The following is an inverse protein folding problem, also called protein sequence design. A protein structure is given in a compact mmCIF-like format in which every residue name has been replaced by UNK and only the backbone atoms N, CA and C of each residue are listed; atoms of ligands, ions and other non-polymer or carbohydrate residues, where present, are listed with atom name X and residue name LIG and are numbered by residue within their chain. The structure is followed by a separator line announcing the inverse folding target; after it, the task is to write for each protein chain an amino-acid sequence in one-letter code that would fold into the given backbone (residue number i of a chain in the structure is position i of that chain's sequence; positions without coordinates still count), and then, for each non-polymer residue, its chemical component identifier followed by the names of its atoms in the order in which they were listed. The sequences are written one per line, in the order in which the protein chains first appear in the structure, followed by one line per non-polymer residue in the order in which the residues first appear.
data_IF_430463846653
#
_entry.id   IF_430463846653
#
_cell.length_a   1.000
_cell.length_b   1.000
_cell.length_c   1.000
_cell.angle_alpha   90.00
_cell.angle_beta   90.00
_cell.angle_gamma   90.00
#
_symmetry.space_group_name_H-M   'P 1'
#
loop_
_entity.id
_entity.type
_entity.pdbx_description
1 polymer ?
#
# COMPACT_ATOMS: atom_id res chain seq x y z
N UNK A 1 3.22 12.48 -15.34
CA UNK A 1 3.07 10.88 -14.25
C UNK A 1 4.23 9.91 -13.84
N UNK A 2 4.76 9.41 -15.31
CA UNK A 2 6.22 8.62 -15.02
C UNK A 2 7.49 9.55 -14.44
N UNK A 3 7.70 10.85 -14.50
CA UNK A 3 9.12 11.49 -13.86
C UNK A 3 8.47 11.50 -12.51
N UNK A 4 7.00 11.72 -11.97
CA UNK A 4 6.90 11.87 -10.71
C UNK A 4 7.17 10.67 -10.45
N UNK A 5 6.37 9.52 -10.77
CA UNK A 5 6.63 8.02 -10.07
C UNK A 5 7.90 7.57 -9.94
N UNK A 6 8.86 8.21 -10.54
CA UNK A 6 10.14 7.94 -10.43
C UNK A 6 10.76 8.39 -9.29
N UNK A 7 10.38 9.76 -9.31
CA UNK A 7 11.01 10.53 -7.95
C UNK A 7 10.16 10.46 -6.79
N UNK A 8 9.28 9.72 -6.75
CA UNK A 8 8.60 9.68 -5.32
C UNK A 8 8.18 7.93 -5.25
N UNK A 9 6.74 8.07 -6.30
CA UNK A 9 6.11 6.75 -5.65
C UNK A 9 6.68 5.36 -5.94
N UNK A 10 8.01 5.33 -7.17
CA UNK A 10 8.66 4.15 -6.95
C UNK A 10 9.64 3.75 -5.72
N UNK A 11 10.91 5.37 -5.65
CA UNK A 11 11.31 5.09 -4.28
C UNK A 11 11.19 5.46 -2.74
N UNK A 12 10.07 5.91 -2.90
CA UNK A 12 9.71 6.47 -1.39
C UNK A 12 8.41 5.19 -1.01
N UNK A 13 7.74 4.45 -1.88
CA UNK A 13 6.87 3.87 -1.87
C UNK A 13 6.92 2.49 -1.77
N UNK A 14 6.62 2.26 -3.11
CA UNK A 14 6.34 0.70 -3.42
C UNK A 14 8.06 0.03 -3.34
N UNK A 15 9.35 0.33 -4.19
CA UNK A 15 10.09 -0.47 -3.96
C UNK A 15 10.57 -0.45 -2.72
N UNK A 16 10.69 0.31 -1.96
CA UNK A 16 11.08 0.36 -0.11
C UNK A 16 10.45 -0.62 0.06
N UNK A 17 9.22 -0.84 -0.04
CA UNK A 17 8.61 -2.00 0.94
C UNK A 17 8.64 -3.09 0.48
N UNK A 18 8.79 -3.58 -1.14
CA UNK A 18 9.27 -4.78 -1.83
C UNK A 18 10.89 -5.24 -0.77
N UNK A 19 11.55 -4.17 -0.80
CA UNK A 19 13.12 -4.65 -0.56
C UNK A 19 13.07 -4.75 1.20
N UNK A 20 12.62 -4.00 1.49
CA UNK A 20 12.26 -4.01 3.36
C UNK A 20 11.70 -5.60 3.63
N UNK A 21 10.68 -5.96 2.70
CA UNK A 21 9.91 -7.09 3.22
C UNK A 21 11.21 -8.60 2.91
N UNK A 22 11.71 -8.33 1.36
CA UNK A 22 12.30 -9.39 1.42
C UNK A 22 13.74 -9.51 1.34
N UNK A 23 14.49 -8.21 1.80
CA UNK A 23 15.58 -8.28 2.76
C UNK A 23 15.56 -8.83 4.32
N UNK A 24 13.96 -8.60 4.84
CA UNK A 24 13.48 -9.35 6.18
C UNK A 24 14.03 -10.45 6.21
N UNK A 25 13.71 -11.15 5.33
CA UNK A 25 14.39 -13.02 5.52
C UNK A 25 15.91 -13.01 3.92
N UNK A 26 16.25 -12.35 3.91
CA UNK A 26 17.63 -12.55 3.20
C UNK A 26 17.02 -13.01 1.74
N UNK A 27 15.83 -12.18 1.16
CA UNK A 27 15.24 -12.93 -0.31
C UNK A 27 16.00 -11.41 -1.20
N UNK A 28 16.44 -11.54 -2.38
CA UNK A 28 17.22 -10.61 -3.46
C UNK A 28 15.73 -10.14 -4.69
N UNK A 29 15.55 -8.63 -4.08
CA UNK A 29 13.81 -9.09 -5.58
C UNK A 29 14.20 -8.23 -6.46
N UNK A 30 14.62 -8.44 -7.94
CA UNK A 30 14.30 -8.12 -9.01
C UNK A 30 12.94 -7.37 -9.80
N UNK A 31 13.12 -5.97 -10.66
CA UNK A 31 12.06 -5.35 -10.96
C UNK A 31 12.35 -4.87 -12.45
N UNK A 32 12.27 -6.39 -13.61
CA UNK A 32 12.99 -6.07 -14.77
C UNK A 32 12.27 -4.87 -15.46
N UNK A 33 10.85 -4.26 -15.01
CA UNK A 33 10.39 -2.92 -15.58
C UNK A 33 11.22 -1.64 -15.52
N UNK A 34 12.09 -1.87 -14.45
CA UNK A 34 12.89 -0.43 -14.31
C UNK A 34 14.65 -1.33 -14.97
N UNK A 35 14.41 -2.06 -15.78
CA UNK A 35 15.98 -2.07 -16.05
C UNK A 35 16.10 -0.90 -16.97
N UNK A 36 17.32 0.09 -17.24
CA UNK A 36 17.57 1.17 -17.68
C UNK A 36 17.31 1.27 -19.23
N UNK A 37 17.08 -0.32 -19.56
CA UNK A 37 16.67 -0.67 -21.16
C UNK A 37 15.54 -0.04 -21.59
N UNK A 38 14.64 -0.73 -20.27
CA UNK A 38 13.21 -0.72 -20.51
C UNK A 38 12.60 0.73 -20.29
N UNK A 39 12.91 1.09 -19.33
CA UNK A 39 12.97 2.75 -19.23
C UNK A 39 12.90 3.65 -20.47
N UNK A 40 14.50 3.78 -21.23
CA UNK A 40 14.56 4.75 -21.89
C UNK A 40 13.42 4.20 -23.41
N UNK A 41 13.35 2.89 -23.46
CA UNK A 41 12.17 2.27 -24.61
C UNK A 41 10.93 2.72 -24.09
N UNK A 42 10.13 2.64 -23.21
CA UNK A 42 9.29 3.37 -22.47
C UNK A 42 9.34 5.15 -22.76
N UNK A 43 10.13 5.73 -22.35
CA UNK A 43 10.05 6.96 -22.39
C UNK A 43 9.56 7.46 -23.98
N UNK A 44 10.14 6.65 -24.43
CA UNK A 44 10.20 7.27 -26.55
C UNK A 44 8.64 6.85 -27.04
N UNK A 45 8.24 5.78 -26.29
CA UNK A 45 6.58 5.11 -26.89
C UNK A 45 5.84 6.66 -26.56
N UNK A 46 5.15 7.10 -27.85
CA UNK A 46 4.13 8.10 -27.69
C UNK A 46 3.09 7.68 -26.75
N UNK A 47 2.72 8.61 -26.02
CA UNK A 47 0.82 8.52 -25.27
C UNK A 47 0.27 8.16 -25.49
N UNK A 48 -0.17 8.19 -26.83
CA UNK A 48 -1.49 7.41 -27.56
C UNK A 48 -0.83 6.30 -27.83
N UNK A 49 -0.04 5.25 -27.50
CA UNK A 49 0.42 4.08 -27.49
C UNK A 49 0.60 3.94 -25.97
N UNK A 50 0.41 4.23 -24.94
CA UNK A 50 0.70 3.90 -23.31
C UNK A 50 -1.14 3.64 -23.40
N UNK A 51 -1.90 5.19 -23.75
CA UNK A 51 -3.56 4.67 -23.79
C UNK A 51 -3.79 5.03 -24.71
N UNK A 52 -4.64 3.94 -25.71
CA UNK A 52 -6.00 4.09 -26.10
C UNK A 52 -7.22 3.78 -25.64
N UNK A 53 -8.00 5.04 -26.48
CA UNK A 53 -9.87 5.01 -26.21
C UNK A 53 -10.28 4.55 -24.55
N UNK A 54 -9.50 5.47 -23.81
CA UNK A 54 -9.77 5.01 -22.09
C UNK A 54 -8.60 4.06 -21.52
N UNK A 55 -8.45 2.68 -22.69
CA UNK A 55 -7.68 1.74 -22.30
C UNK A 55 -5.99 2.11 -22.54
N UNK A 56 -5.36 1.95 -20.55
CA UNK A 56 -4.40 2.09 -20.08
C UNK A 56 -3.44 0.66 -20.36
N UNK A 57 -2.00 0.86 -20.45
CA UNK A 57 -1.04 -0.09 -20.93
C UNK A 57 -0.89 -0.87 -22.22
N UNK A 58 -1.86 -0.27 -23.16
CA UNK A 58 -2.36 -0.52 -24.16
C UNK A 58 -0.96 -1.28 -25.24
N UNK A 59 0.04 -1.04 -25.34
CA UNK A 59 0.74 -0.95 -26.09
C UNK A 59 1.39 -2.63 -25.52
N UNK A 60 1.50 -2.37 -24.18
CA UNK A 60 1.98 -3.79 -23.47
C UNK A 60 0.68 -4.61 -23.38
N UNK A 61 -0.41 -4.22 -23.29
CA UNK A 61 -1.34 -5.45 -23.67
C UNK A 61 -0.95 -6.14 -25.36
N UNK A 62 -1.22 -5.13 -26.31
CA UNK A 62 -1.24 -6.12 -27.34
C UNK A 62 -0.02 -6.85 -27.33
N UNK A 63 1.55 -6.39 -26.69
CA UNK A 63 2.71 -7.49 -26.96
C UNK A 63 2.11 -8.87 -25.88
N UNK A 64 1.47 -8.59 -24.90
CA UNK A 64 1.57 -9.60 -24.20
C UNK A 64 0.52 -10.43 -24.34
N UNK A 65 -0.60 -10.03 -25.62
CA UNK A 65 -1.97 -10.76 -25.93
C UNK A 65 -1.39 -12.01 -27.34
N UNK A 66 0.34 -12.13 -27.55
CA UNK A 66 0.81 -12.57 -27.86
C UNK A 66 1.22 -14.34 -27.55
N UNK A 67 1.85 -13.90 -26.14
CA UNK A 67 2.39 -14.84 -25.13
C UNK A 67 1.37 -15.81 -23.91
N UNK A 68 0.09 -14.62 -23.80
CA UNK A 68 -0.55 -14.59 -22.64
C UNK A 68 -2.14 -14.40 -23.19
N UNK A 69 -3.19 -15.83 -22.45
CA UNK A 69 -4.24 -15.65 -23.33
C UNK A 69 -5.11 -14.26 -22.29
N UNK A 70 -6.34 -13.75 -23.00
CA UNK A 70 -6.80 -12.21 -23.24
C UNK A 70 -7.33 -12.16 -21.62
N UNK A 71 -8.03 -13.35 -21.14
CA UNK A 71 -8.73 -12.87 -19.71
C UNK A 71 -7.82 -12.83 -18.72
N UNK A 72 -6.60 -13.37 -18.82
CA UNK A 72 -5.57 -13.00 -17.72
C UNK A 72 -4.82 -11.85 -17.81
N UNK A 73 -5.07 -10.81 -18.89
CA UNK A 73 -4.28 -9.81 -19.26
C UNK A 73 -5.74 -8.68 -18.70
N UNK A 74 -6.67 -8.78 -19.51
CA UNK A 74 -7.94 -8.11 -19.16
C UNK A 74 -8.69 -8.23 -17.60
N UNK A 75 -8.05 -9.10 -16.68
CA UNK A 75 -8.78 -8.95 -15.47
C UNK A 75 -8.37 -7.40 -14.86
N UNK A 76 -9.73 -7.12 -14.23
CA UNK A 76 -9.77 -5.92 -13.14
C UNK A 76 -8.69 -5.72 -12.84
N UNK A 77 -7.99 -4.25 -13.00
CA UNK A 77 -6.78 -3.81 -12.15
C UNK A 77 -6.75 -3.87 -10.66
N UNK A 78 -5.94 -4.94 -9.88
CA UNK A 78 -5.62 -5.36 -8.83
C UNK A 78 -4.94 -4.22 -8.33
N UNK A 79 -4.70 -3.44 -7.40
CA UNK A 79 -3.95 -2.39 -6.72
C UNK A 79 -3.29 -3.49 -5.87
N UNK A 80 -1.85 -2.54 -4.73
CA UNK A 80 -1.23 -3.16 -3.68
C UNK A 80 -1.80 -3.50 -2.84
N UNK A 81 -3.24 -2.99 -2.69
CA UNK A 81 -4.06 -2.30 -0.90
C UNK A 81 -3.70 -3.89 -0.51
N UNK A 82 -3.41 -3.71 0.71
CA UNK A 82 -3.77 -4.69 1.80
C UNK A 82 -5.10 -4.19 2.68
N UNK A 83 -5.72 -5.45 2.71
CA UNK A 83 -7.33 -5.39 3.97
C UNK A 83 -7.10 -5.12 5.08
N UNK A 84 -6.70 -4.00 5.60
CA UNK A 84 -6.49 -3.16 6.91
C UNK A 84 -7.63 -3.39 7.48
N UNK A 85 -8.76 -2.90 6.61
CA UNK A 85 -9.83 -3.19 7.30
C UNK A 85 -10.47 -4.32 8.10
N UNK A 86 -10.73 -5.64 7.35
CA UNK A 86 -10.56 -6.99 7.77
C UNK A 86 -9.76 -7.60 9.06
N UNK A 87 -8.18 -7.34 8.65
CA UNK A 87 -7.29 -7.14 9.32
C UNK A 87 -7.77 -6.55 11.30
N UNK A 88 -7.65 -5.26 10.95
CA UNK A 88 -8.19 -4.38 12.51
C UNK A 88 -9.18 -5.31 12.48
N UNK A 89 -10.14 -5.82 12.42
CA UNK A 89 -11.36 -6.39 13.02
C UNK A 89 -11.15 -7.95 13.07
N UNK A 90 -9.93 -8.89 13.00
CA UNK A 90 -9.84 -9.89 12.74
C UNK A 90 -8.18 -10.13 13.59
N UNK A 91 -7.31 -10.52 12.48
CA UNK A 91 -6.20 -11.25 13.45
C UNK A 91 -5.47 -10.35 13.80
N UNK A 92 -5.17 -8.83 13.51
CA UNK A 92 -5.06 -7.57 14.40
C UNK A 92 -6.06 -6.70 15.12
N UNK A 93 -7.04 -7.58 15.97
CA UNK A 93 -7.76 -7.12 16.58
C UNK A 93 -6.92 -6.78 18.13
N UNK A 94 -6.78 -8.05 18.55
CA UNK A 94 -5.87 -7.93 19.83
C UNK A 94 -4.80 -6.74 19.95
N UNK A 95 -3.55 -6.46 18.81
CA UNK A 95 -2.63 -5.96 18.93
C UNK A 95 -3.38 -4.28 18.57
N UNK A 96 -4.47 -3.91 18.29
CA UNK A 96 -4.90 -2.50 17.81
C UNK A 96 -5.47 -2.65 19.35
N UNK A 97 -6.16 -3.40 19.81
CA UNK A 97 -6.52 -2.84 21.08
C UNK A 97 -5.60 -2.73 22.07
N UNK A 98 -4.65 -3.34 22.19
CA UNK A 98 -3.42 -3.04 23.19
C UNK A 98 -2.88 -1.38 22.81
N UNK A 99 -2.46 -1.15 21.95
CA UNK A 99 -2.02 0.56 21.65
C UNK A 99 -3.23 1.30 21.20
N UNK A 100 -4.12 0.81 21.22
CA UNK A 100 -5.75 2.05 21.26
C UNK A 100 -6.03 1.90 22.67
N UNK A 101 -5.78 1.14 23.96
CA UNK A 101 -5.95 1.47 25.26
C UNK A 101 -5.66 2.84 25.76
N UNK A 102 -6.62 2.93 26.78
CA UNK A 102 -6.63 4.28 27.31
C UNK A 102 -5.21 4.65 27.55
N UNK A 103 -4.50 3.93 28.21
CA UNK A 103 -2.93 3.85 29.37
C UNK A 103 -2.28 4.37 27.72
N UNK A 104 -2.40 3.75 26.92
CA UNK A 104 -1.01 4.10 25.87
C UNK A 104 -1.67 5.41 24.87
N UNK A 105 -2.53 5.42 24.73
CA UNK A 105 -2.68 6.60 24.11
C UNK A 105 -2.62 7.86 25.01
N UNK A 106 -3.33 7.90 26.46
CA UNK A 106 -2.88 8.57 27.70
C UNK A 106 -1.11 8.98 27.35
N UNK A 107 -0.58 8.05 27.56
CA UNK A 107 0.55 8.15 28.25
C UNK A 107 1.82 9.89 27.48
N UNK A 108 1.80 10.22 26.19
CA UNK A 108 2.30 10.98 25.67
C UNK A 108 1.60 12.59 25.58
N UNK A 109 -0.14 12.46 25.55
CA UNK A 109 -0.89 13.68 26.09
C UNK A 109 -1.27 14.04 24.64
N UNK A 110 -0.59 13.19 23.55
CA UNK A 110 -0.92 13.82 22.40
C UNK A 110 -1.87 13.09 21.58
N UNK A 111 -2.52 12.15 22.03
CA UNK A 111 -3.62 11.67 21.23
C UNK A 111 -5.39 11.80 22.90
N UNK A 112 -6.13 12.37 22.38
CA UNK A 112 -7.47 12.04 23.14
C UNK A 112 -8.10 10.57 23.13
N UNK A 113 -7.86 10.08 24.13
CA UNK A 113 -8.02 8.26 23.66
C UNK A 113 -9.90 8.29 23.86
N UNK A 114 -10.92 9.29 24.04
CA UNK A 114 -11.99 9.09 24.49
C UNK A 114 -12.80 9.02 22.51
N UNK A 115 -12.53 10.06 22.01
CA UNK A 115 -13.06 9.68 20.24
C UNK A 115 -11.85 8.57 19.75
N UNK A 116 -10.90 8.10 19.92
CA UNK A 116 -10.59 6.99 19.52
C UNK A 116 -11.26 5.43 19.57
N UNK A 117 -11.71 5.37 20.77
CA UNK A 117 -12.38 4.31 21.35
C UNK A 117 -13.41 4.65 20.56
N UNK A 118 -14.26 5.82 20.62
CA UNK A 118 -15.46 5.52 19.60
C UNK A 118 -15.33 5.25 18.33
N UNK A 119 -14.40 5.81 17.75
CA UNK A 119 -13.94 5.48 16.45
C UNK A 119 -13.60 4.03 16.32
N UNK A 120 -13.02 3.17 17.04
CA UNK A 120 -12.36 1.97 17.26
C UNK A 120 -13.79 1.41 17.33
N UNK A 121 -14.85 1.41 18.41
CA UNK A 121 -16.15 1.31 18.28
C UNK A 121 -16.93 0.66 16.67
N UNK A 122 -16.92 1.80 16.27
CA UNK A 122 -17.97 2.12 15.42
C UNK A 122 -16.95 1.20 14.23
N UNK A 123 -15.98 1.61 13.74
CA UNK A 123 -15.05 0.63 13.19
C UNK A 123 -16.02 -0.95 13.29
N UNK A 124 -15.11 -1.60 14.35
CA UNK A 124 -15.29 -2.97 14.47
C UNK A 124 -16.64 -3.49 14.49
N UNK A 125 -17.91 -2.42 15.24
CA UNK A 125 -18.94 -2.94 14.75
C UNK A 125 -19.73 -2.50 13.04
N UNK A 126 -19.26 -2.53 12.01
CA UNK A 126 -19.10 -2.00 10.90
C UNK A 126 -20.29 -0.97 10.78
N UNK A 127 -20.79 0.08 11.71
CA UNK A 127 -21.34 1.21 11.69
C UNK A 127 -20.17 2.63 10.73
N UNK A 128 -18.94 2.56 10.73
CA UNK A 128 -18.31 3.03 10.00
C UNK A 128 -17.19 2.70 9.71
N UNK A 129 -16.79 2.90 8.18
CA UNK A 129 -15.26 2.56 8.16
C UNK A 129 -14.41 3.75 8.94
N UNK A 130 -13.47 3.24 9.78
CA UNK A 130 -12.27 4.67 10.53
C UNK A 130 -10.70 3.80 9.96
N UNK A 131 -10.74 2.85 8.97
CA UNK A 131 -9.76 2.02 8.46
C UNK A 131 -8.41 3.00 8.44
N UNK A 132 -8.63 4.28 7.95
CA UNK A 132 -7.04 5.15 7.60
C UNK A 132 -6.79 5.05 8.70
N UNK A 133 -7.65 6.48 9.64
CA UNK A 133 -7.28 7.19 10.80
C UNK A 133 -7.04 6.57 11.82
N UNK A 134 -7.91 5.22 12.14
CA UNK A 134 -7.17 4.18 12.81
C UNK A 134 -5.47 3.80 12.52
N UNK A 135 -5.39 3.57 11.63
CA UNK A 135 -4.25 2.98 11.06
C UNK A 135 -3.13 4.20 11.27
N UNK A 136 -3.41 5.52 10.69
CA UNK A 136 -2.28 6.34 11.09
C UNK A 136 -2.26 6.15 12.49
N UNK A 137 -2.87 6.33 13.60
CA UNK A 137 -2.98 5.99 14.66
C UNK A 137 -2.08 4.88 15.67
N UNK A 138 -2.92 4.01 15.13
CA UNK A 138 -1.79 2.55 15.66
C UNK A 138 -0.35 2.54 15.10
N UNK A 139 -0.06 3.10 13.39
CA UNK A 139 1.62 3.15 13.07
C UNK A 139 2.33 4.54 14.30
N UNK A 140 1.72 5.27 14.54
CA UNK A 140 2.10 6.23 15.69
C UNK A 140 2.18 5.62 17.08
N UNK A 141 0.92 4.88 17.52
CA UNK A 141 1.79 3.91 18.36
C UNK A 141 2.61 3.40 18.86
N UNK A 142 2.80 2.27 17.47
CA UNK A 142 3.84 1.31 17.28
C UNK A 142 5.23 2.06 17.10
N UNK A 143 5.68 2.99 16.61
CA UNK A 143 6.67 3.58 16.42
C UNK A 143 7.05 4.00 17.75
N UNK A 144 6.16 4.05 18.55
CA UNK A 144 6.59 4.83 19.79
C UNK A 144 7.19 4.01 20.58
N UNK A 145 6.32 2.86 20.96
CA UNK A 145 7.12 1.37 21.22
C UNK A 145 8.10 0.85 21.08
N UNK A 146 8.26 0.86 20.12
CA UNK A 146 9.62 0.77 19.03
C UNK A 146 10.45 1.62 19.81
N UNK A 147 10.42 2.83 20.16
CA UNK A 147 11.60 3.96 20.34
C UNK A 147 11.67 3.74 21.93
N UNK A 148 10.92 2.97 22.83
CA UNK A 148 11.19 2.86 24.54
C UNK A 148 11.78 1.78 24.52
N UNK A 149 12.15 0.80 23.61
CA UNK A 149 12.63 -0.48 23.78
C UNK A 149 14.06 -0.28 23.67
#
# INVERSE_FOLDING_TARGET
MMFQDMRSYLPEDILRKVDRAAMGISLETRTPFLDPGVLKASMQVPTAMKIRNGQGKWILRQMLYRYIPRELIERPKAGFAIPIDEWLRRPLRPWAEDLLSENALGRAGLIKPAPVQGAWQEHCSRRRDWTYQLWVILMLQAWKENLNG
#
